data_IF_774824222090
#
_entry.id   IF_774824222090
#
_cell.length_a   1.000
_cell.length_b   1.000
_cell.length_c   1.000
_cell.angle_alpha   90.00
_cell.angle_beta   90.00
_cell.angle_gamma   90.00
#
_symmetry.space_group_name_H-M   'P 1'
#
loop_
_entity.id
_entity.type
_entity.pdbx_description
1 polymer ?
#
# COMPACT_ATOMS: atom_id res chain seq x y z
N UNK A 1 4.63 -16.03 -2.73
CA UNK A 1 4.74 -15.49 -4.22
C UNK A 1 4.17 -14.45 -4.41
N UNK A 2 3.15 -14.57 -4.23
CA UNK A 2 2.44 -13.33 -5.23
C UNK A 2 2.73 -11.61 -4.42
N UNK A 3 2.92 -11.80 -2.72
CA UNK A 3 3.57 -10.57 -2.32
C UNK A 3 4.50 -10.13 -2.83
N UNK A 4 5.89 -10.95 -2.71
CA UNK A 4 7.06 -10.47 -3.19
C UNK A 4 6.90 -10.39 -4.09
N UNK A 5 6.40 -10.89 -5.76
CA UNK A 5 6.39 -10.28 -7.00
C UNK A 5 6.00 -8.81 -7.19
N UNK A 6 4.75 -8.56 -6.39
CA UNK A 6 3.98 -7.51 -6.22
C UNK A 6 5.23 -6.31 -5.90
N UNK A 7 6.16 -6.62 -4.80
CA UNK A 7 6.98 -5.69 -4.16
C UNK A 7 8.45 -5.55 -5.17
N UNK A 8 8.40 -6.42 -5.57
CA UNK A 8 9.67 -7.06 -6.73
C UNK A 8 9.45 -5.53 -7.80
N UNK A 9 7.89 -6.06 -8.74
CA UNK A 9 7.42 -4.78 -9.72
C UNK A 9 7.29 -3.69 -9.70
N UNK A 10 7.47 -3.47 -8.41
CA UNK A 10 6.69 -1.97 -8.37
C UNK A 10 5.62 -1.66 -7.70
N UNK A 11 4.54 -2.74 -7.36
CA UNK A 11 3.19 -2.57 -6.81
C UNK A 11 3.25 -2.05 -5.23
N UNK A 12 4.33 -1.96 -5.04
CA UNK A 12 4.46 -1.40 -3.26
C UNK A 12 4.59 -0.03 -3.52
N UNK A 13 5.45 0.54 -4.50
CA UNK A 13 5.28 1.94 -4.27
C UNK A 13 3.98 2.80 -4.94
N UNK A 14 2.97 2.01 -5.85
CA UNK A 14 1.77 2.15 -5.72
C UNK A 14 0.81 2.42 -4.56
N UNK A 15 1.08 1.28 -3.49
CA UNK A 15 1.08 1.47 -2.18
C UNK A 15 1.22 2.41 -1.33
N UNK A 16 2.90 3.33 -1.35
CA UNK A 16 3.03 4.68 -0.60
C UNK A 16 2.57 5.88 -1.22
N UNK A 17 2.62 5.80 -2.56
CA UNK A 17 2.19 6.86 -3.44
C UNK A 17 1.18 7.34 -3.48
N UNK A 18 0.30 6.47 -3.91
CA UNK A 18 -0.95 5.89 -4.80
C UNK A 18 -0.83 6.00 -5.95
N UNK A 19 -1.61 6.22 -6.98
CA UNK A 19 -2.08 6.03 -8.73
C UNK A 19 -3.41 6.69 -8.62
N UNK A 20 -3.20 7.52 -10.21
CA UNK A 20 -5.20 7.90 -10.74
C UNK A 20 -5.47 6.91 -11.61
N UNK A 21 -6.67 7.26 -12.49
CA UNK A 21 -7.42 5.78 -12.66
C UNK A 21 -7.24 5.44 -14.19
N UNK A 22 -5.58 6.26 -14.42
CA UNK A 22 -4.74 5.42 -16.16
C UNK A 22 -3.99 5.23 -15.60
N UNK A 23 -3.38 4.65 -14.31
CA UNK A 23 -2.37 4.23 -14.15
C UNK A 23 -1.02 4.97 -13.65
N UNK A 24 -1.29 6.48 -13.89
CA UNK A 24 -0.17 6.62 -13.39
C UNK A 24 0.53 6.71 -11.75
N UNK A 25 1.59 7.35 -11.29
CA UNK A 25 2.05 6.50 -9.96
C UNK A 25 2.23 8.27 -9.59
N UNK A 26 1.53 8.72 -8.99
CA UNK A 26 1.39 10.03 -8.18
C UNK A 26 3.16 10.99 -7.87
N UNK A 27 3.30 11.82 -7.64
CA UNK A 27 4.74 12.40 -7.24
C UNK A 27 6.06 11.45 -8.36
N UNK A 28 5.81 10.95 -9.65
CA UNK A 28 6.62 10.44 -10.27
C UNK A 28 6.56 10.53 -11.56
N UNK A 29 7.55 10.32 -12.26
CA UNK A 29 7.73 10.29 -13.55
C UNK A 29 7.15 8.83 -14.48
N UNK A 30 6.48 9.31 -14.84
CA UNK A 30 5.20 7.77 -15.22
C UNK A 30 6.40 7.20 -16.75
N UNK A 31 5.78 5.68 -16.93
CA UNK A 31 6.20 5.66 -18.42
C UNK A 31 4.95 5.50 -19.16
N UNK A 32 5.09 5.66 -20.47
CA UNK A 32 3.92 5.50 -21.51
C UNK A 32 3.23 3.73 -21.54
N UNK A 33 1.88 3.38 -21.75
CA UNK A 33 1.48 2.23 -22.08
C UNK A 33 0.92 2.23 -23.06
N UNK A 34 0.95 1.14 -24.02
CA UNK A 34 0.97 1.44 -25.61
C UNK A 34 -0.70 1.34 -25.33
N UNK A 35 -1.35 2.04 -26.32
CA UNK A 35 -2.91 2.42 -26.39
C UNK A 35 -3.75 2.81 -25.29
N UNK A 36 -3.26 3.19 -24.35
CA UNK A 36 -3.76 4.03 -23.26
C UNK A 36 -3.16 5.60 -23.50
N UNK A 37 -3.51 6.82 -23.88
CA UNK A 37 -3.26 7.86 -24.07
C UNK A 37 -2.84 8.24 -22.83
N UNK A 38 -3.56 8.40 -21.45
CA UNK A 38 -3.20 9.38 -20.61
C UNK A 38 -2.83 8.79 -19.70
N UNK A 39 -1.88 7.53 -19.79
CA UNK A 39 -0.87 6.91 -19.16
C UNK A 39 0.45 7.78 -19.61
N UNK A 40 1.38 7.40 -18.80
CA UNK A 40 2.48 7.90 -18.98
C UNK A 40 3.14 9.33 -18.51
N UNK A 41 2.04 10.00 -17.88
CA UNK A 41 1.93 11.43 -17.45
C UNK A 41 3.14 11.51 -16.51
N UNK A 42 3.50 12.80 -16.48
CA UNK A 42 4.54 13.15 -16.16
C UNK A 42 3.66 13.75 -14.34
N UNK A 43 3.85 13.23 -13.30
CA UNK A 43 3.45 13.51 -11.89
C UNK A 43 4.60 14.17 -11.14
N UNK A 44 5.41 14.27 -11.14
CA UNK A 44 6.13 15.22 -10.24
C UNK A 44 5.90 15.74 -9.51
N UNK A 45 4.83 17.43 -10.24
CA UNK A 45 4.24 17.93 -9.23
C UNK A 45 2.95 17.72 -8.31
N UNK A 46 2.22 16.84 -8.82
CA UNK A 46 1.37 15.79 -8.22
C UNK A 46 1.34 15.07 -7.37
N UNK A 47 1.62 14.80 -6.39
CA UNK A 47 2.22 14.16 -5.26
C UNK A 47 0.65 13.88 -4.65
N UNK A 48 -0.10 13.93 -4.73
CA UNK A 48 -1.42 13.55 -3.72
C UNK A 48 -2.25 13.09 -4.82
N UNK A 49 -3.02 11.81 -4.17
CA UNK A 49 -4.53 11.08 -4.88
C UNK A 49 -5.37 11.74 -4.61
N UNK A 50 -6.69 12.60 -5.21
CA UNK A 50 -7.87 12.81 -4.65
C UNK A 50 -8.88 11.51 -5.43
N UNK A 51 -9.90 11.48 -5.29
CA UNK A 51 -11.17 11.13 -5.42
C UNK A 51 -11.99 12.22 -5.79
N UNK A 52 -12.45 11.81 -6.90
CA UNK A 52 -13.85 12.93 -7.27
C UNK A 52 -15.15 12.33 -6.37
N UNK A 53 -15.33 11.50 -5.74
CA UNK A 53 -16.31 11.22 -4.79
C UNK A 53 -16.06 10.34 -4.05
N UNK A 54 -15.46 10.70 -2.98
CA UNK A 54 -14.14 10.50 -1.68
C UNK A 54 -15.31 9.62 -0.70
N UNK A 55 -16.40 9.83 -0.37
CA UNK A 55 -17.55 9.38 0.53
C UNK A 55 -18.63 8.04 -0.23
N UNK A 56 -18.60 7.95 -2.10
CA UNK A 56 -18.81 6.89 -2.10
C UNK A 56 -18.22 5.49 -2.66
N UNK A 57 -17.91 4.75 -1.18
CA UNK A 57 -17.27 3.71 -1.30
C UNK A 57 -18.00 2.11 -1.59
N UNK A 58 -17.40 1.07 -2.80
CA UNK A 58 -17.83 0.00 -2.87
C UNK A 58 -17.28 -0.93 -1.71
N UNK A 59 -18.34 -1.02 -0.59
CA UNK A 59 -17.87 -2.01 0.15
C UNK A 59 -17.44 -3.37 0.20
N UNK A 60 -17.82 -3.83 -0.84
CA UNK A 60 -17.91 -5.37 -1.22
C UNK A 60 -16.14 -5.24 -1.83
N UNK A 61 -15.97 -4.29 -2.14
CA UNK A 61 -14.35 -3.99 -3.44
C UNK A 61 -13.47 -3.43 -2.43
N UNK A 62 -13.69 -2.44 -1.49
CA UNK A 62 -13.06 -1.73 -0.64
C UNK A 62 -12.09 -1.02 -1.50
N UNK A 63 -13.26 -0.38 -2.33
CA UNK A 63 -12.50 0.55 -3.31
C UNK A 63 -13.50 1.25 -3.56
N UNK A 64 -13.16 2.93 -4.02
CA UNK A 64 -13.95 3.95 -4.66
C UNK A 64 -14.45 3.90 -6.16
N UNK A 65 -15.51 4.03 -5.94
CA UNK A 65 -16.48 4.10 -7.28
C UNK A 65 -15.98 4.94 -8.43
N UNK A 66 -15.13 6.01 -7.99
CA UNK A 66 -15.24 7.23 -8.52
C UNK A 66 -13.86 7.22 -9.02
N UNK A 67 -13.54 7.90 -10.64
CA UNK A 67 -12.10 8.27 -10.38
C UNK A 67 -10.96 9.11 -9.58
N UNK A 68 -9.99 8.87 -9.45
CA UNK A 68 -8.98 9.40 -8.95
C UNK A 68 -7.89 10.18 -9.92
N UNK A 69 -7.99 10.81 -9.22
CA UNK A 69 -6.71 12.34 -10.02
C UNK A 69 -5.76 12.15 -8.97
N UNK A 70 -4.25 12.00 -9.62
CA UNK A 70 -2.61 12.93 -8.93
C UNK A 70 -3.23 14.51 -9.16
N UNK A 71 -3.16 14.87 -7.69
CA UNK A 71 -3.16 16.79 -7.79
C UNK A 71 -2.08 17.13 -7.05
N UNK A 72 -1.72 18.32 -6.94
CA UNK A 72 -0.33 19.11 -6.46
C UNK A 72 -1.07 19.70 -5.30
N UNK A 73 -2.46 19.93 -5.13
CA UNK A 73 -2.43 20.17 -3.11
C UNK A 73 -4.09 19.76 -3.50
N UNK A 74 -4.29 19.21 -2.12
CA UNK A 74 -5.73 18.44 -1.48
C UNK A 74 -6.88 20.12 -1.39
N UNK A 75 -8.24 20.34 -1.20
CA UNK A 75 -8.63 21.23 -1.09
C UNK A 75 -9.55 21.55 0.82
N UNK A 76 -8.43 22.21 0.97
CA UNK A 76 -8.26 22.53 2.59
C UNK A 76 -9.38 22.96 2.90
N UNK A 77 -10.45 23.25 2.33
CA UNK A 77 -11.94 24.07 2.59
C UNK A 77 -13.25 23.58 1.32
N UNK A 78 -14.15 23.30 2.08
CA UNK A 78 -15.19 22.88 1.36
C UNK A 78 -15.47 23.90 -0.07
N UNK A 79 -15.18 23.15 -1.11
CA UNK A 79 -15.61 23.97 -2.84
C UNK A 79 -17.68 23.61 -3.02
N UNK A 80 -18.26 24.77 -2.71
CA UNK A 80 -19.76 24.36 -3.01
C UNK A 80 -19.66 24.41 -4.25
N UNK A 81 -19.87 24.89 -5.32
CA UNK A 81 -19.80 25.48 -6.55
C UNK A 81 -18.59 24.82 -7.25
N UNK A 82 -18.81 24.28 -8.52
CA UNK A 82 -18.03 24.09 -9.91
C UNK A 82 -17.30 25.50 -10.27
N UNK A 83 -17.83 27.19 -9.68
CA UNK A 83 -17.11 28.04 -10.08
C UNK A 83 -15.74 28.10 -8.91
N UNK A 84 -16.01 27.28 -7.74
CA UNK A 84 -15.24 27.42 -6.50
C UNK A 84 -14.26 26.31 -7.16
N UNK A 85 -14.28 25.03 -7.34
CA UNK A 85 -13.41 24.09 -8.05
C UNK A 85 -12.93 24.53 -9.25
N UNK A 86 -13.22 25.30 -9.83
CA UNK A 86 -12.00 25.99 -11.36
C UNK A 86 -11.50 27.18 -10.36
N UNK A 87 -11.89 28.00 -9.98
CA UNK A 87 -10.92 29.03 -9.28
C UNK A 87 -10.26 28.58 -7.98
N UNK A 88 -9.97 27.11 -7.34
CA UNK A 88 -9.32 26.47 -7.08
C UNK A 88 -8.17 25.62 -7.71
N UNK A 89 -8.53 25.45 -9.18
CA UNK A 89 -7.69 24.80 -10.08
C UNK A 89 -6.99 25.99 -10.61
N UNK A 90 -7.25 27.44 -11.06
CA UNK A 90 -6.44 28.25 -11.58
C UNK A 90 -5.87 29.36 -10.35
N UNK A 91 -5.42 28.81 -8.96
CA UNK A 91 -5.40 29.85 -8.11
C UNK A 91 -4.18 28.54 -7.47
N UNK A 92 -4.23 27.61 -7.32
CA UNK A 92 -3.71 26.54 -6.71
C UNK A 92 -2.70 25.51 -7.49
N UNK A 93 -2.74 25.61 -8.79
CA UNK A 93 -2.48 24.80 -10.49
C UNK A 93 -2.78 23.33 -9.86
N UNK A 94 -3.94 23.38 -9.40
CA UNK A 94 -4.29 21.93 -9.01
C UNK A 94 -5.70 21.62 -9.47
N UNK A 95 -5.86 20.83 -10.91
CA UNK A 95 -6.98 20.41 -11.35
C UNK A 95 -7.43 19.89 -10.59
N UNK A 96 -8.96 19.27 -10.31
CA UNK A 96 -9.60 18.05 -9.69
C UNK A 96 -10.72 17.59 -10.45
N UNK A 97 -11.03 18.00 -11.64
CA UNK A 97 -11.49 16.87 -12.88
C UNK A 97 -10.45 16.84 -13.41
N UNK A 98 -11.01 15.24 -14.24
CA UNK A 98 -10.44 14.77 -15.75
C UNK A 98 -9.32 15.46 -16.19
N UNK A 99 -8.02 14.67 -16.40
CA UNK A 99 -7.09 15.72 -16.96
C UNK A 99 -7.46 16.03 -18.90
N UNK A 100 -8.41 15.51 -19.22
CA UNK A 100 -9.12 16.22 -20.64
C UNK A 100 -9.94 17.13 -20.58
N UNK A 101 -10.17 17.67 -19.31
CA UNK A 101 -11.24 19.10 -19.06
C UNK A 101 -10.39 20.38 -18.66
N UNK A 102 -10.42 21.38 -19.60
CA UNK A 102 -9.96 22.73 -18.64
C UNK A 102 -10.78 23.28 -17.78
N UNK A 103 -9.69 24.18 -16.74
CA UNK A 103 -10.50 24.70 -15.86
C UNK A 103 -11.62 25.73 -16.55
N UNK A 104 -10.97 25.86 -17.93
CA UNK A 104 -12.23 26.86 -18.76
C UNK A 104 -13.72 26.41 -18.76
N UNK A 105 -13.70 25.01 -19.10
CA UNK A 105 -14.71 24.13 -19.34
C UNK A 105 -15.71 23.48 -18.85
N UNK A 106 -15.15 23.94 -16.85
CA UNK A 106 -15.33 23.25 -15.92
C UNK A 106 -17.54 23.58 -15.97
N UNK A 107 -18.06 22.78 -15.42
CA UNK A 107 -19.56 23.12 -16.01
C UNK A 107 -20.22 21.78 -14.77
N UNK A 108 -21.51 22.82 -14.21
CA UNK A 108 -22.05 21.53 -12.99
C UNK A 108 -22.63 20.17 -13.39
N UNK A 109 -22.83 19.89 -15.28
CA UNK A 109 -23.19 18.70 -16.04
C UNK A 109 -22.20 18.17 -15.55
N UNK A 110 -20.95 18.43 -15.32
CA UNK A 110 -19.64 17.57 -15.56
C UNK A 110 -19.41 16.85 -13.56
N UNK A 111 -20.54 17.19 -13.00
CA UNK A 111 -20.04 16.79 -11.13
C UNK A 111 -20.42 15.67 -11.45
N UNK A 112 -19.92 14.90 -10.82
CA UNK A 112 -19.96 13.58 -10.21
C UNK A 112 -19.61 12.32 -11.57
N UNK A 113 -19.19 12.48 -12.44
CA UNK A 113 -18.74 12.16 -13.92
C UNK A 113 -16.61 12.71 -14.11
N UNK A 114 -16.89 13.35 -14.60
CA UNK A 114 -15.24 13.84 -15.28
C UNK A 114 -14.97 15.30 -13.54
N UNK A 115 -15.51 15.55 -13.93
CA UNK A 115 -15.85 16.27 -12.37
C UNK A 115 -15.79 16.09 -10.80
N UNK A 116 -15.43 16.29 -9.86
CA UNK A 116 -15.93 15.94 -8.28
C UNK A 116 -17.48 16.28 -7.93
N UNK A 117 -18.09 15.51 -7.46
CA UNK A 117 -19.50 15.29 -6.90
C UNK A 117 -19.69 16.70 -6.21
N UNK A 118 -20.58 17.67 -6.09
CA UNK A 118 -20.71 18.93 -5.28
C UNK A 118 -21.64 18.27 -4.02
N UNK A 119 -21.32 19.14 -3.06
CA UNK A 119 -20.10 19.83 -2.76
C UNK A 119 -18.41 19.16 -1.92
N UNK A 120 -17.53 19.90 -2.76
CA UNK A 120 -16.08 18.57 -2.30
C UNK A 120 -15.63 19.24 -0.82
N UNK A 121 -15.35 17.76 -0.24
CA UNK A 121 -15.54 17.67 1.17
C UNK A 121 -13.69 18.78 1.57
N UNK A 122 -13.96 19.39 2.02
CA UNK A 122 -12.17 19.90 3.18
C UNK A 122 -11.51 18.74 3.47
N UNK A 123 -10.15 18.42 3.01
CA UNK A 123 -9.62 17.32 2.63
C UNK A 123 -7.91 18.00 3.26
N UNK A 124 -7.28 16.83 3.94
CA UNK A 124 -5.79 17.23 4.04
C UNK A 124 -5.47 15.87 4.01
N UNK A 125 -3.77 16.13 3.06
CA UNK A 125 -2.98 15.28 2.94
C UNK A 125 -2.96 14.09 4.11
N UNK A 126 -3.10 12.69 3.61
CA UNK A 126 -2.24 11.79 4.79
C UNK A 126 -1.97 10.53 4.01
N UNK A 127 -0.98 10.36 4.06
CA UNK A 127 -0.12 9.11 3.03
C UNK A 127 -0.99 9.46 1.67
N UNK A 128 -0.05 10.30 1.01
CA UNK A 128 -0.25 10.93 -0.39
C UNK A 128 -1.86 10.77 -1.02
N UNK A 129 -2.79 11.08 0.09
CA UNK A 129 -4.24 11.10 0.04
C UNK A 129 -4.94 12.13 0.61
N UNK A 130 -5.78 12.88 -0.51
CA UNK A 130 -6.50 13.51 0.02
C UNK A 130 -7.73 12.68 0.87
N UNK A 131 -7.63 13.23 2.41
CA UNK A 131 -8.83 12.44 3.15
C UNK A 131 -9.35 13.87 3.57
N UNK A 132 -10.72 13.45 3.64
CA UNK A 132 -12.16 14.23 4.05
C UNK A 132 -11.71 14.43 5.22
N UNK A 133 -12.01 15.60 5.81
CA UNK A 133 -12.13 16.09 6.99
C UNK A 133 -13.35 15.48 7.79
N UNK A 134 -14.33 15.20 6.81
CA UNK A 134 -16.26 15.19 7.98
C UNK A 134 -15.77 13.38 7.97
N UNK A 135 -16.02 13.69 9.58
CA UNK A 135 -16.34 12.31 10.41
C UNK A 135 -17.45 11.66 9.33
N UNK A 136 -18.49 11.61 9.22
CA UNK A 136 -19.30 10.83 8.71
C UNK A 136 -18.70 10.24 7.50
N UNK A 137 -18.20 10.68 6.48
CA UNK A 137 -16.95 9.45 5.53
C UNK A 137 -16.36 8.83 5.84
N UNK A 138 -15.49 9.19 6.84
CA UNK A 138 -14.91 7.93 7.40
C UNK A 138 -15.58 7.37 8.53
N UNK A 139 -16.49 7.54 8.89
CA UNK A 139 -17.77 6.49 9.60
C UNK A 139 -18.41 5.41 8.41
N UNK A 140 -17.91 6.19 7.49
CA UNK A 140 -19.40 5.04 6.27
C UNK A 140 -18.12 4.19 5.76
N UNK A 141 -16.75 4.38 5.85
CA UNK A 141 -15.70 3.67 5.25
C UNK A 141 -15.54 2.41 6.67
N UNK A 142 -15.18 3.13 8.00
CA UNK A 142 -15.23 2.12 8.78
C UNK A 142 -16.40 0.98 8.95
N UNK A 143 -17.72 1.70 8.99
CA UNK A 143 -18.64 0.57 9.11
C UNK A 143 -18.66 -0.40 7.92
N UNK A 144 -18.40 0.22 6.95
CA UNK A 144 -18.16 -0.66 5.49
C UNK A 144 -17.14 -2.00 5.61
N UNK A 145 -15.39 -1.20 6.37
CA UNK A 145 -15.23 -2.36 6.57
C UNK A 145 -14.87 -3.14 7.84
N UNK A 146 -15.76 -2.67 8.67
CA UNK A 146 -16.56 -3.39 9.71
C UNK A 146 -17.24 -4.84 8.82
N UNK A 147 -18.00 -4.00 8.54
CA UNK A 147 -19.02 -5.44 7.82
C UNK A 147 -18.13 -6.37 7.42
N UNK A 148 -17.28 -6.32 6.34
CA UNK A 148 -16.27 -6.67 5.69
C UNK A 148 -15.31 -7.91 6.47
N UNK A 149 -15.00 -7.50 7.59
CA UNK A 149 -14.16 -8.07 8.52
C UNK A 149 -15.16 -8.76 9.31
N UNK A 150 -16.47 -8.63 9.46
CA UNK A 150 -17.33 -9.23 10.04
C UNK A 150 -18.50 -10.21 9.40
N UNK A 151 -17.69 -10.49 8.11
CA UNK A 151 -18.00 -11.77 6.52
C UNK A 151 -16.99 -12.55 6.87
N UNK A 152 -18.06 -13.91 7.39
CA UNK A 152 -17.08 -15.26 6.94
C UNK A 152 -16.48 -15.36 6.19
N UNK A 153 -16.25 -14.73 4.64
CA UNK A 153 -16.19 -15.31 3.24
C UNK A 153 -14.07 -14.89 3.35
N UNK A 154 -13.66 -14.15 3.86
CA UNK A 154 -12.43 -13.62 3.97
C UNK A 154 -11.78 -14.38 5.20
N UNK A 155 -12.29 -14.80 6.00
CA UNK A 155 -11.83 -15.66 6.99
C UNK A 155 -11.86 -16.94 6.24
N UNK A 156 -12.88 -17.88 5.49
CA UNK A 156 -13.05 -18.82 4.84
C UNK A 156 -11.82 -19.10 4.08
N UNK A 157 -11.60 -17.86 2.86
CA UNK A 157 -11.08 -17.81 2.10
C UNK A 157 -9.19 -18.02 2.40
N UNK A 158 -8.75 -16.95 3.65
CA UNK A 158 -7.79 -17.59 4.52
C UNK A 158 -7.82 -18.86 5.03
N UNK A 159 -7.72 -19.69 5.41
CA UNK A 159 -8.51 -21.08 5.98
C UNK A 159 -8.59 -21.97 4.73
N UNK A 160 -9.26 -21.90 3.49
CA UNK A 160 -9.23 -22.81 2.80
C UNK A 160 -7.26 -22.56 1.87
N UNK A 161 -7.15 -21.49 1.88
CA UNK A 161 -5.55 -20.94 1.53
C UNK A 161 -4.60 -21.89 2.36
N UNK A 162 -4.91 -22.00 3.49
CA UNK A 162 -4.29 -22.79 4.33
C UNK A 162 -4.30 -24.37 4.43
N UNK A 163 -5.98 -24.65 4.30
CA UNK A 163 -6.28 -26.43 3.96
C UNK A 163 -5.52 -26.26 2.98
N UNK A 164 -5.63 -26.05 2.32
CA UNK A 164 -5.16 -26.48 0.38
C UNK A 164 -3.42 -26.71 0.75
N UNK A 165 -2.84 -25.71 1.36
CA UNK A 165 -1.59 -26.02 1.72
C UNK A 165 -0.93 -27.07 2.89
N UNK A 166 -1.80 -27.68 3.54
CA UNK A 166 -1.47 -28.14 4.96
C UNK A 166 -0.11 -28.82 4.68
N UNK A 167 -0.17 -30.17 3.56
CA UNK A 167 0.60 -31.26 3.71
C UNK A 167 2.19 -30.13 3.97
N UNK A 168 2.47 -29.44 3.02
CA UNK A 168 4.30 -28.52 2.59
C UNK A 168 3.86 -27.77 3.92
N UNK A 169 2.94 -27.27 4.85
CA UNK A 169 3.09 -26.61 5.97
C UNK A 169 3.88 -27.84 7.16
N UNK A 170 2.58 -28.58 7.20
CA UNK A 170 3.27 -29.47 8.27
C UNK A 170 5.14 -30.47 7.95
N UNK A 171 5.14 -30.28 6.43
CA UNK A 171 6.65 -30.97 5.93
C UNK A 171 7.57 -29.90 6.47
N UNK A 172 7.20 -28.92 6.06
CA UNK A 172 8.17 -27.41 6.66
C UNK A 172 8.53 -26.99 8.07
N UNK A 173 7.25 -28.01 8.99
CA UNK A 173 7.87 -27.22 10.16
C UNK A 173 8.47 -28.89 11.17
N UNK A 174 8.10 -29.95 10.12
CA UNK A 174 8.62 -31.01 10.59
C UNK A 174 10.01 -30.43 10.31
N UNK A 175 10.75 -30.59 9.17
CA UNK A 175 11.88 -30.06 8.96
C UNK A 175 12.80 -29.58 9.38
N UNK A 176 11.84 -28.08 10.32
CA UNK A 176 12.24 -27.13 11.04
C UNK A 176 13.03 -28.17 12.51
N UNK A 177 11.78 -28.71 12.58
CA UNK A 177 12.15 -29.47 14.29
C UNK A 177 13.24 -30.58 13.66
N UNK A 178 13.54 -31.44 12.94
CA UNK A 178 14.35 -32.05 12.61
C UNK A 178 16.06 -31.07 12.48
N UNK A 179 15.98 -29.92 11.87
CA UNK A 179 17.35 -29.63 11.57
C UNK A 179 17.48 -28.45 12.87
N UNK A 180 16.60 -28.33 13.83
CA UNK A 180 16.79 -27.87 14.99
C UNK A 180 18.00 -28.66 16.20
N UNK A 181 17.04 -30.17 16.18
CA UNK A 181 17.23 -31.24 16.72
C UNK A 181 19.06 -31.37 16.18
N UNK A 182 19.15 -31.34 15.02
CA UNK A 182 20.40 -31.68 14.38
C UNK A 182 21.64 -30.71 15.20
N UNK A 183 21.21 -29.40 14.97
CA UNK A 183 22.03 -28.74 15.12
C UNK A 183 22.04 -28.23 16.75
N UNK A 184 21.58 -28.23 17.53
CA UNK A 184 21.25 -29.40 19.12
C UNK A 184 22.31 -29.77 19.22
N UNK A 185 22.41 -30.63 18.48
CA UNK A 185 23.49 -31.96 19.07
C UNK A 185 24.96 -31.90 18.69
N UNK A 186 25.43 -30.90 17.19
CA UNK A 186 26.55 -30.46 16.70
C UNK A 186 27.10 -29.77 17.56
N UNK A 187 26.08 -28.69 17.97
CA UNK A 187 27.22 -27.86 18.94
C UNK A 187 27.29 -28.64 19.95
N UNK A 188 26.31 -29.11 20.63
CA UNK A 188 27.06 -30.15 21.71
C UNK A 188 28.21 -30.76 21.66
N UNK A 189 28.63 -31.62 20.59
CA UNK A 189 29.58 -32.02 19.98
C UNK A 189 30.84 -31.43 20.03
N UNK A 190 30.63 -30.09 19.07
CA UNK A 190 31.37 -29.17 18.98
C UNK A 190 32.05 -28.43 20.38
N UNK A 191 31.63 -28.10 21.20
CA UNK A 191 31.57 -27.41 22.51
C UNK A 191 32.30 -28.62 23.25
N UNK A 192 31.74 -29.94 23.28
CA UNK A 192 33.09 -30.82 23.92
C UNK A 192 34.14 -31.50 23.49
N UNK A 193 34.46 -31.29 22.44
CA UNK A 193 35.82 -31.62 21.39
C UNK A 193 36.84 -30.11 21.89
N UNK A 194 35.96 -28.79 22.02
CA UNK A 194 36.78 -27.36 21.93
C UNK A 194 37.35 -27.76 23.30
N UNK A 195 36.71 -28.12 24.34
CA UNK A 195 36.99 -28.08 26.25
C UNK A 195 37.95 -29.11 25.84
N UNK A 196 37.96 -30.51 25.25
CA UNK A 196 39.01 -31.44 25.43
C UNK A 196 40.63 -30.57 24.73
N UNK A 197 40.54 -30.34 23.59
CA UNK A 197 41.49 -29.68 23.15
C UNK A 197 41.81 -28.45 24.32
N UNK A 198 41.48 -27.91 24.72
CA UNK A 198 42.01 -26.44 25.10
C UNK A 198 42.49 -27.13 26.65
N UNK A 199 41.92 -28.41 26.87
CA UNK A 199 42.62 -28.71 28.26
C UNK A 199 43.75 -29.45 27.99
N UNK A 200 43.92 -30.12 27.08
CA UNK A 200 45.26 -30.77 26.19
C UNK A 200 45.88 -29.93 26.26
N UNK A 201 45.69 -28.66 25.66
CA UNK A 201 46.93 -27.50 24.95
C UNK A 201 46.95 -26.68 26.77
N UNK A 202 46.65 -26.76 27.91
CA UNK A 202 46.95 -25.88 29.09
C UNK A 202 47.74 -27.09 29.93
N UNK A 203 47.53 -28.31 29.41
CA UNK A 203 48.26 -28.97 30.28
C UNK A 203 49.76 -29.10 29.88
N UNK A 204 49.84 -29.00 28.26
CA UNK A 204 50.89 -28.99 27.57
C UNK A 204 51.55 -27.59 27.18
N UNK A 205 51.02 -26.34 28.19
CA UNK A 205 51.71 -25.36 28.36
C UNK A 205 51.90 -25.26 29.78
N UNK A 206 51.26 -25.96 30.82
CA UNK A 206 51.90 -25.86 31.93
C UNK A 206 52.96 -26.86 32.50
N UNK A 207 53.25 -27.96 31.77
CA UNK A 207 54.37 -29.08 31.77
C UNK A 207 55.89 -28.02 31.13
N UNK A 208 55.30 -27.41 30.36
CA UNK A 208 56.62 -26.55 29.36
C UNK A 208 57.27 -25.23 30.35
N UNK A 209 56.16 -24.99 31.47
CA UNK A 209 56.59 -23.87 32.01
C UNK A 209 57.66 -24.30 33.14
N UNK A 210 57.76 -25.56 33.69
CA UNK A 210 59.01 -26.09 34.71
C UNK A 210 59.79 -27.03 33.62
N UNK A 211 60.54 -26.62 32.27
CA UNK A 211 61.34 -27.29 32.06
C UNK A 211 62.66 -25.84 31.77
#
# INVERSE_FOLDING_TARGET
>A
FVAAFSIYTGAASRLIYGYDSYGNLCGTKNTPIQNFPMSGQDMREKPFVFFLDACNLDPVKLKFRSMSLCVSQCPERQLSTMQDVRHFADNNSSSLCDYSVKPADYKDILAGSTCPKLPVPASKPVLHRCVPTNITCFIKFAETVAGVINSNDIFHKVISGIMNSKDVIIGLCFLALVLSIIMMLVIRYISTVLVWILTILLILGSLGTYG
#
